data_IF_663194277654
#
_entry.id   IF_663194277654
#
_cell.length_a   1.000
_cell.length_b   1.000
_cell.length_c   1.000
_cell.angle_alpha   90.00
_cell.angle_beta   90.00
_cell.angle_gamma   90.00
#
_symmetry.space_group_name_H-M   'P 1'
#
loop_
_entity.id
_entity.type
_entity.pdbx_description
1 polymer ?
#
# COMPACT_ATOMS: atom_id res chain seq x y z
N UNK A 1 -0.16 -2.04 34.19
CA UNK A 1 -0.27 -2.72 32.65
C UNK A 1 -0.45 -1.55 32.26
N UNK A 2 0.54 -1.09 31.67
CA UNK A 2 0.65 0.32 30.37
C UNK A 2 -0.84 0.07 29.23
N UNK A 3 -1.73 0.95 28.78
CA UNK A 3 -2.67 1.21 28.18
C UNK A 3 -2.18 0.79 26.75
N UNK A 4 -0.60 0.75 26.68
CA UNK A 4 -0.32 0.54 25.73
C UNK A 4 -0.36 -1.13 25.30
N UNK A 5 0.17 -1.90 26.04
CA UNK A 5 0.16 -3.62 26.36
C UNK A 5 -1.81 -3.87 26.33
N UNK A 6 -2.50 -3.45 26.90
CA UNK A 6 -4.04 -3.66 27.03
C UNK A 6 -4.36 -3.60 25.30
N UNK A 7 -4.06 -2.50 24.79
CA UNK A 7 -3.97 -2.07 23.03
C UNK A 7 -3.78 -3.02 22.18
N UNK A 8 -2.47 -3.77 22.66
CA UNK A 8 -1.94 -4.74 21.81
C UNK A 8 -2.58 -6.18 21.97
N UNK A 9 -2.84 -6.46 23.35
CA UNK A 9 -3.39 -7.94 24.16
C UNK A 9 -4.83 -7.52 22.81
N UNK A 10 -5.63 -6.55 22.79
CA UNK A 10 -7.20 -6.49 22.71
C UNK A 10 -6.56 -6.25 20.84
N UNK A 11 -5.77 -6.19 20.32
CA UNK A 11 -5.68 -5.96 18.78
C UNK A 11 -5.53 -7.27 18.23
N UNK A 12 -4.39 -7.69 18.80
CA UNK A 12 -4.39 -9.11 18.57
C UNK A 12 -5.47 -10.31 19.01
N UNK A 13 -6.23 -9.73 19.83
CA UNK A 13 -7.21 -10.92 20.04
C UNK A 13 -8.51 -10.87 18.90
N UNK A 14 -8.65 -9.58 18.46
CA UNK A 14 -9.53 -9.14 17.64
C UNK A 14 -8.70 -9.36 15.80
N UNK A 15 -7.62 -9.50 16.15
CA UNK A 15 -7.21 -9.73 14.66
C UNK A 15 -7.53 -11.41 14.87
N UNK A 16 -7.28 -11.95 15.63
CA UNK A 16 -6.75 -13.59 15.87
C UNK A 16 -8.83 -13.99 15.52
N UNK A 17 -9.31 -13.31 15.89
CA UNK A 17 -11.35 -13.66 15.47
C UNK A 17 -11.29 -13.58 14.42
N UNK A 18 -10.64 -12.51 13.86
CA UNK A 18 -11.38 -11.86 12.42
C UNK A 18 -10.71 -13.24 11.79
N UNK A 19 -9.15 -13.80 12.16
CA UNK A 19 -8.62 -14.73 10.94
C UNK A 19 -9.84 -16.18 10.85
N UNK A 20 -10.28 -16.33 12.87
CA UNK A 20 -11.10 -17.72 13.23
C UNK A 20 -12.23 -17.60 12.24
N UNK A 21 -13.26 -16.30 12.19
CA UNK A 21 -14.47 -16.24 11.14
C UNK A 21 -14.28 -15.85 10.14
N UNK A 22 -12.55 -15.66 9.44
CA UNK A 22 -12.63 -15.52 8.07
C UNK A 22 -12.62 -17.39 7.56
N UNK A 23 -12.06 -18.03 8.72
CA UNK A 23 -11.75 -19.56 8.15
C UNK A 23 -13.67 -20.75 7.82
N UNK A 24 -13.98 -20.15 9.06
CA UNK A 24 -15.12 -20.72 9.20
C UNK A 24 -16.18 -20.00 8.26
N UNK A 25 -15.90 -19.41 7.13
CA UNK A 25 -16.60 -18.75 6.05
C UNK A 25 -16.85 -19.89 4.86
N UNK A 26 -18.29 -20.49 4.74
CA UNK A 26 -18.65 -21.71 3.94
C UNK A 26 -17.77 -21.56 2.05
N UNK A 27 -17.27 -21.76 1.67
CA UNK A 27 -16.60 -22.34 0.41
C UNK A 27 -17.88 -21.81 -1.21
N UNK A 28 -18.81 -22.16 -0.69
CA UNK A 28 -19.64 -21.84 -1.39
C UNK A 28 -20.44 -20.10 -1.33
N UNK A 29 -19.63 -19.31 -0.32
CA UNK A 29 -19.73 -17.94 -0.79
C UNK A 29 -18.95 -17.90 -1.77
N UNK A 30 -17.40 -17.97 -0.85
CA UNK A 30 -16.22 -17.35 -1.32
C UNK A 30 -16.19 -17.80 -3.39
N UNK A 31 -16.58 -19.13 -3.67
CA UNK A 31 -16.44 -19.37 -4.67
C UNK A 31 -17.36 -18.77 -6.11
N UNK A 32 -18.12 -17.84 -5.51
CA UNK A 32 -18.33 -16.39 -6.71
C UNK A 32 -17.06 -15.73 -7.04
N UNK A 33 -17.30 -15.78 -8.32
CA UNK A 33 -16.35 -14.89 -9.55
C UNK A 33 -16.36 -13.82 -9.23
N UNK A 34 -17.45 -12.74 -8.47
CA UNK A 34 -17.37 -11.78 -8.10
C UNK A 34 -16.30 -11.77 -7.02
N UNK A 35 -17.00 -12.50 -5.88
CA UNK A 35 -16.14 -12.34 -5.08
C UNK A 35 -14.39 -12.82 -5.04
N UNK A 36 -13.82 -13.41 -5.54
CA UNK A 36 -12.64 -13.57 -6.01
C UNK A 36 -11.86 -12.74 -7.01
N UNK A 37 -12.76 -12.08 -7.59
CA UNK A 37 -11.78 -10.57 -8.24
C UNK A 37 -11.76 -9.40 -7.37
N UNK A 38 -12.88 -9.36 -6.00
CA UNK A 38 -12.72 -7.84 -5.24
C UNK A 38 -11.52 -8.61 -4.57
N UNK A 39 -11.55 -9.64 -4.30
CA UNK A 39 -10.19 -10.27 -3.22
C UNK A 39 -9.00 -9.99 -4.26
N UNK A 40 -8.70 -10.16 -5.28
CA UNK A 40 -7.20 -9.79 -5.99
C UNK A 40 -7.06 -8.32 -6.32
N UNK A 41 -8.08 -7.50 -6.39
CA UNK A 41 -8.04 -6.52 -5.94
C UNK A 41 -7.87 -5.40 -4.80
N UNK A 42 -8.09 -5.86 -3.64
CA UNK A 42 -8.47 -5.44 -2.46
C UNK A 42 -6.79 -4.92 -2.03
N UNK A 43 -5.47 -5.59 -2.25
CA UNK A 43 -4.14 -5.85 -1.98
C UNK A 43 -3.39 -4.31 -3.06
N UNK A 44 -4.45 -4.43 -3.76
CA UNK A 44 -3.58 -3.70 -4.95
C UNK A 44 -4.07 -2.13 -4.97
N UNK A 45 -5.89 -1.66 -4.63
CA UNK A 45 -6.17 -1.16 -4.09
C UNK A 45 -6.04 -0.16 -2.83
N UNK A 46 -5.26 -1.18 -1.65
CA UNK A 46 -4.80 -0.45 -0.59
C UNK A 46 -3.47 -0.31 -0.73
N UNK A 47 -2.71 -1.05 -1.08
CA UNK A 47 -1.26 -0.38 -1.59
C UNK A 47 -1.67 0.79 -2.11
N UNK A 48 -1.82 1.01 -3.39
CA UNK A 48 -1.92 2.18 -4.58
C UNK A 48 -2.62 3.46 -4.00
N UNK A 49 -3.40 3.02 -2.85
CA UNK A 49 -3.95 4.33 -2.15
C UNK A 49 -2.77 4.73 -1.13
N UNK A 50 -2.21 3.98 0.00
CA UNK A 50 -1.20 3.98 0.66
C UNK A 50 0.07 4.81 0.09
N UNK A 51 0.58 4.25 -1.18
CA UNK A 51 1.65 5.27 -2.19
C UNK A 51 0.93 6.52 -2.73
N UNK A 52 -0.17 6.71 -2.49
CA UNK A 52 -1.09 7.89 -2.75
C UNK A 52 -0.76 8.70 -1.51
N UNK A 53 -1.13 8.35 -0.36
CA UNK A 53 -1.19 9.12 0.65
C UNK A 53 0.63 8.96 1.20
N UNK A 54 1.36 8.37 1.33
CA UNK A 54 2.85 8.50 1.51
C UNK A 54 3.23 9.42 0.79
N UNK A 55 3.21 9.63 -0.66
CA UNK A 55 3.82 10.40 -1.50
C UNK A 55 3.07 11.88 -1.60
N UNK A 56 1.96 11.98 -0.67
CA UNK A 56 1.28 13.56 -0.37
C UNK A 56 1.37 13.79 0.79
N UNK A 57 1.82 13.27 1.70
CA UNK A 57 1.65 13.79 3.02
C UNK A 57 2.61 13.18 3.64
N UNK A 58 3.71 14.36 4.70
CA UNK A 58 4.49 13.66 5.58
C UNK A 58 3.43 14.38 6.68
N UNK A 59 4.56 13.74 7.82
CA UNK A 59 3.73 13.88 9.19
C UNK A 59 2.81 14.47 9.33
N UNK A 60 1.65 14.84 8.87
CA UNK A 60 0.56 15.46 8.83
C UNK A 60 0.32 16.82 8.06
N UNK A 61 1.59 17.78 7.42
CA UNK A 61 1.22 18.21 6.22
C UNK A 61 1.17 17.84 4.69
N UNK A 62 0.44 18.59 4.11
CA UNK A 62 0.43 18.42 2.67
C UNK A 62 1.49 19.18 1.92
N UNK A 63 2.85 18.43 2.16
CA UNK A 63 4.37 19.19 1.33
C UNK A 63 4.15 18.71 0.04
N UNK A 64 4.09 19.20 -1.43
CA UNK A 64 4.70 18.64 -2.27
C UNK A 64 6.32 19.00 -2.36
N UNK A 65 6.40 17.56 -1.98
CA UNK A 65 7.95 17.48 -1.92
C UNK A 65 9.06 16.56 -3.36
N UNK A 66 10.04 16.57 -3.17
CA UNK A 66 10.49 15.69 -4.12
C UNK A 66 10.45 13.83 -4.68
N UNK A 67 9.50 13.83 -3.65
CA UNK A 67 9.01 12.10 -3.65
C UNK A 67 7.96 12.21 -4.77
N UNK A 68 7.30 13.39 -4.67
CA UNK A 68 6.63 13.03 -6.11
C UNK A 68 6.57 13.04 -7.52
N UNK A 69 7.88 13.90 -7.71
CA UNK A 69 8.47 14.13 -8.83
C UNK A 69 9.09 12.62 -9.25
N UNK A 70 9.58 11.32 -8.17
CA UNK A 70 10.35 10.05 -7.95
C UNK A 70 8.89 9.28 -8.45
N UNK A 71 7.95 9.63 -7.75
CA UNK A 71 6.88 8.76 -7.95
C UNK A 71 6.47 9.03 -9.96
N UNK A 72 5.99 10.51 -10.28
CA UNK A 72 5.46 10.93 -11.47
C UNK A 72 6.52 9.93 -12.71
N UNK A 73 7.79 10.14 -12.30
CA UNK A 73 9.07 9.49 -13.23
C UNK A 73 8.60 8.30 -13.54
N UNK A 74 8.45 7.46 -11.87
CA UNK A 74 8.56 5.93 -12.19
C UNK A 74 7.03 5.68 -12.97
N UNK A 75 5.85 5.98 -12.74
CA UNK A 75 4.65 5.70 -13.88
C UNK A 75 4.59 6.09 -15.09
N UNK A 76 5.71 7.10 -15.36
CA UNK A 76 5.66 7.14 -16.47
C UNK A 76 6.30 6.33 -16.92
N UNK A 77 7.62 5.91 -16.69
CA UNK A 77 8.46 4.13 -17.03
C UNK A 77 8.06 3.48 -16.98
N UNK A 78 6.80 3.44 -16.39
CA UNK A 78 6.08 2.16 -16.30
C UNK A 78 5.31 2.14 -17.65
N UNK A 79 4.80 3.37 -17.78
CA UNK A 79 3.72 3.67 -19.01
C UNK A 79 4.65 3.06 -20.23
N UNK A 80 5.76 3.27 -20.47
CA UNK A 80 6.51 2.86 -21.39
C UNK A 80 7.06 0.95 -21.59
N UNK A 81 6.40 0.51 -20.19
CA UNK A 81 6.70 -1.28 -20.22
C UNK A 81 8.01 -1.67 -19.92
N UNK A 82 9.00 -0.74 -19.22
CA UNK A 82 10.33 -0.64 -18.93
C UNK A 82 10.08 -1.99 -17.89
N UNK A 83 10.99 -2.79 -17.67
CA UNK A 83 11.56 -3.21 -16.53
C UNK A 83 11.59 -3.25 -15.35
N UNK A 84 11.05 -3.42 -14.49
CA UNK A 84 10.83 -3.22 -13.08
C UNK A 84 12.34 -2.63 -12.37
N UNK A 85 13.13 -3.31 -12.70
CA UNK A 85 14.48 -2.44 -12.04
C UNK A 85 14.66 -1.03 -12.57
N UNK A 86 14.37 -1.25 -13.86
CA UNK A 86 15.08 -0.19 -14.95
C UNK A 86 14.02 1.52 -14.17
N UNK A 87 12.80 1.25 -14.06
CA UNK A 87 11.97 1.97 -13.26
C UNK A 87 12.15 2.42 -12.24
N UNK A 88 12.93 1.32 -11.40
CA UNK A 88 13.05 1.74 -9.96
C UNK A 88 14.23 2.46 -9.98
N UNK A 89 15.52 2.70 -10.78
CA UNK A 89 16.59 3.39 -10.58
C UNK A 89 16.15 4.58 -11.26
N UNK A 90 15.64 5.05 -12.50
CA UNK A 90 14.90 5.71 -13.16
C UNK A 90 14.40 6.92 -12.23
N UNK A 91 13.02 6.40 -11.02
CA UNK A 91 12.56 7.08 -10.21
C UNK A 91 13.76 7.58 -8.71
N UNK A 92 14.80 6.88 -8.60
CA UNK A 92 15.89 6.91 -7.21
C UNK A 92 16.25 8.12 -7.79
N UNK A 93 16.79 7.90 -9.15
CA UNK A 93 17.89 8.88 -9.75
C UNK A 93 17.04 10.42 -9.77
N UNK A 94 16.04 10.43 -10.40
CA UNK A 94 14.80 11.61 -10.24
C UNK A 94 14.66 12.33 -8.73
N UNK A 95 14.46 10.94 -7.92
CA UNK A 95 14.20 11.38 -6.59
C UNK A 95 15.66 12.28 -5.73
N UNK A 96 16.57 11.96 -5.94
CA UNK A 96 17.93 11.98 -5.95
C UNK A 96 18.30 13.31 -6.43
N UNK A 97 18.07 13.49 -7.58
CA UNK A 97 18.24 14.97 -8.46
C UNK A 97 18.00 16.19 -7.86
N UNK A 98 16.29 15.83 -7.16
CA UNK A 98 15.45 16.92 -7.26
C UNK A 98 16.10 16.88 -5.61
N UNK A 99 15.77 16.44 -4.82
CA UNK A 99 16.31 16.55 -3.59
C UNK A 99 17.78 17.20 -3.12
N UNK A 100 18.86 17.28 -4.04
CA UNK A 100 19.74 18.13 -4.20
C UNK A 100 19.95 19.36 -4.21
N UNK A 101 18.76 19.84 -5.09
CA UNK A 101 18.50 21.11 -5.91
C UNK A 101 17.93 22.02 -4.79
#
# INVERSE_FOLDING_TARGET
>A
MSQLWIATLVSSLICFLLKYLGYRIPESLLNRPVIQRINALIPISLLSSLVAVQALTIERQVVIDHRLVGLLVAAIALSFKANFPIMMLLAAASSALVYNL
#
